data_IF_866884403000
#
_entry.id   IF_866884403000
#
_cell.length_a   1.000
_cell.length_b   1.000
_cell.length_c   1.000
_cell.angle_alpha   90.00
_cell.angle_beta   90.00
_cell.angle_gamma   90.00
#
_symmetry.space_group_name_H-M   'P 1'
#
loop_
_entity.id
_entity.type
_entity.pdbx_description
1 polymer ?
#
# COMPACT_ATOMS: atom_id res chain seq x y z
N UNK A 1 17.61 22.49 -74.01
CA UNK A 1 15.90 23.17 -73.44
C UNK A 1 16.32 23.48 -71.87
N UNK A 2 16.34 25.05 -71.78
CA UNK A 2 16.78 25.32 -70.09
C UNK A 2 15.60 25.52 -69.41
N UNK A 3 15.40 24.87 -68.42
CA UNK A 3 14.29 24.90 -67.97
C UNK A 3 14.34 25.95 -66.60
N UNK A 4 13.63 26.92 -66.73
CA UNK A 4 13.65 28.34 -66.39
C UNK A 4 13.73 28.70 -64.90
N UNK A 5 14.68 28.20 -64.03
CA UNK A 5 14.83 28.75 -62.28
C UNK A 5 13.96 29.64 -61.65
N UNK A 6 13.43 30.74 -62.09
CA UNK A 6 12.55 31.90 -61.65
C UNK A 6 11.59 31.12 -61.30
N UNK A 7 10.75 30.03 -61.44
CA UNK A 7 9.32 29.78 -60.88
C UNK A 7 9.30 28.96 -59.73
N UNK A 8 10.91 28.65 -59.35
CA UNK A 8 10.49 27.60 -58.08
C UNK A 8 10.69 28.71 -57.09
N UNK A 9 11.18 29.93 -56.97
CA UNK A 9 11.38 30.77 -55.69
C UNK A 9 10.36 31.57 -55.53
N UNK A 10 9.11 32.18 -56.69
CA UNK A 10 7.55 32.37 -56.30
C UNK A 10 6.71 31.15 -55.08
N UNK A 11 6.91 30.09 -55.82
CA UNK A 11 6.20 29.00 -55.14
C UNK A 11 6.64 28.71 -53.41
N UNK A 12 8.01 29.14 -53.07
CA UNK A 12 8.33 28.82 -51.84
C UNK A 12 8.06 29.75 -50.71
N UNK A 13 7.45 31.02 -51.12
CA UNK A 13 7.62 32.11 -50.60
C UNK A 13 6.09 32.18 -50.14
N UNK A 14 5.01 31.77 -50.80
CA UNK A 14 3.56 31.85 -50.38
C UNK A 14 3.34 30.98 -49.30
N UNK A 15 4.25 29.53 -49.19
CA UNK A 15 4.12 28.72 -48.20
C UNK A 15 4.49 28.67 -46.87
N UNK A 16 5.46 30.36 -46.63
CA UNK A 16 6.24 29.93 -44.95
C UNK A 16 5.27 30.45 -44.13
N UNK A 17 3.82 30.80 -44.07
CA UNK A 17 2.86 31.57 -43.54
C UNK A 17 1.98 30.75 -43.15
N UNK A 18 1.84 29.42 -43.92
CA UNK A 18 1.03 28.45 -43.73
C UNK A 18 1.81 27.16 -43.11
N UNK A 19 3.17 26.99 -43.27
CA UNK A 19 3.57 25.83 -42.65
C UNK A 19 3.87 26.40 -41.18
N UNK A 20 4.01 27.78 -40.70
CA UNK A 20 4.18 28.89 -39.53
C UNK A 20 3.27 28.33 -39.29
N UNK A 21 1.84 28.29 -39.20
CA UNK A 21 0.64 27.97 -38.37
C UNK A 21 0.12 26.56 -38.16
N UNK A 22 0.81 25.73 -39.20
CA UNK A 22 0.94 24.21 -39.34
C UNK A 22 1.93 23.89 -37.83
N UNK A 23 2.48 24.53 -38.07
CA UNK A 23 3.98 24.29 -37.12
C UNK A 23 3.30 24.67 -35.69
N UNK A 24 2.59 25.58 -35.41
CA UNK A 24 2.69 25.90 -34.34
C UNK A 24 1.02 25.32 -33.85
N UNK A 25 -0.14 25.08 -34.54
CA UNK A 25 -1.34 23.79 -34.06
C UNK A 25 -0.73 22.83 -34.39
N UNK A 26 0.08 21.48 -34.44
CA UNK A 26 1.09 20.85 -34.23
C UNK A 26 2.00 20.77 -32.68
N UNK A 27 1.96 21.63 -32.87
CA UNK A 27 3.29 22.04 -31.17
C UNK A 27 1.90 22.50 -30.34
N UNK A 28 0.98 22.63 -30.60
CA UNK A 28 -0.45 22.65 -29.51
C UNK A 28 -1.33 21.80 -29.30
N UNK A 29 -1.11 20.96 -30.10
CA UNK A 29 -1.87 19.67 -29.69
C UNK A 29 -0.45 18.43 -29.19
N UNK A 30 0.92 18.68 -29.31
CA UNK A 30 2.34 18.23 -28.62
C UNK A 30 1.62 18.22 -26.84
N UNK A 31 1.61 19.75 -27.13
CA UNK A 31 1.26 20.30 -25.25
C UNK A 31 0.23 20.06 -24.45
N UNK A 32 -1.40 19.71 -25.19
CA UNK A 32 -2.31 18.81 -25.09
C UNK A 32 -2.31 17.61 -24.40
N UNK A 33 -1.48 17.02 -25.34
CA UNK A 33 -1.31 15.44 -25.08
C UNK A 33 -0.53 15.16 -24.27
N UNK A 34 0.62 15.58 -23.93
CA UNK A 34 1.85 15.35 -23.13
C UNK A 34 1.05 15.95 -21.38
N UNK A 35 0.60 17.10 -21.13
CA UNK A 35 -0.19 17.51 -20.02
C UNK A 35 -0.79 16.59 -19.01
N UNK A 36 -0.85 15.32 -20.05
CA UNK A 36 -2.46 14.41 -19.03
C UNK A 36 -1.77 12.76 -18.54
N UNK A 37 -0.77 12.45 -18.27
CA UNK A 37 -0.15 11.72 -17.13
C UNK A 37 -0.14 12.60 -16.13
N UNK A 38 -1.85 12.78 -15.56
CA UNK A 38 -1.98 12.71 -13.76
C UNK A 38 -1.80 11.59 -13.53
N UNK A 39 -0.48 11.11 -13.04
CA UNK A 39 -0.10 10.13 -12.21
C UNK A 39 -1.25 9.94 -11.01
N UNK A 40 -2.23 8.82 -11.68
CA UNK A 40 -3.14 8.39 -10.62
C UNK A 40 -2.90 7.87 -9.32
N UNK A 41 -2.28 8.40 -7.91
CA UNK A 41 -1.83 8.37 -6.76
C UNK A 41 -3.20 7.62 -6.15
N UNK A 42 -3.76 6.44 -6.52
CA UNK A 42 -4.37 5.49 -6.28
C UNK A 42 -4.20 5.16 -4.76
N UNK A 43 -5.06 5.41 -3.75
CA UNK A 43 -4.59 5.07 -2.40
C UNK A 43 -4.10 3.64 -2.67
N UNK A 44 -2.69 3.02 -1.63
CA UNK A 44 -2.11 1.98 -1.38
C UNK A 44 -3.38 1.58 -0.70
N UNK A 45 -3.33 -0.23 -1.08
CA UNK A 45 -3.94 -1.27 -0.83
C UNK A 45 -3.12 -2.36 0.11
N UNK A 46 -3.68 -2.94 1.00
CA UNK A 46 -3.19 -4.13 1.20
C UNK A 46 -4.61 -4.84 0.94
N UNK A 47 -3.98 -6.51 0.05
CA UNK A 47 -4.61 -7.44 -0.19
C UNK A 47 -4.33 -8.29 1.10
N UNK A 48 -5.70 -9.52 1.46
CA UNK A 48 -5.33 -10.36 2.07
C UNK A 48 -4.91 -11.39 0.92
N UNK A 49 -3.51 -11.90 0.58
CA UNK A 49 -2.79 -12.93 0.09
C UNK A 49 -2.79 -14.04 0.37
N UNK A 50 -2.95 -14.87 1.72
CA UNK A 50 -3.06 -15.94 2.04
C UNK A 50 -3.38 -16.41 3.69
N UNK A 51 -4.24 -17.70 3.61
CA UNK A 51 -4.35 -17.45 5.37
C UNK A 51 -6.27 -16.81 5.56
N UNK A 52 -6.64 -17.13 6.88
CA UNK A 52 -6.27 -17.44 8.35
C UNK A 52 -5.69 -18.96 8.44
N UNK A 53 -4.27 -19.42 9.07
CA UNK A 53 -4.27 -20.35 9.36
C UNK A 53 -3.91 -20.78 11.11
N UNK A 54 -4.48 -21.20 11.19
CA UNK A 54 -4.43 -22.18 12.66
C UNK A 54 -2.86 -22.84 13.05
N UNK A 55 -2.52 -21.93 14.28
CA UNK A 55 -0.85 -22.22 14.09
C UNK A 55 -0.50 -22.09 15.83
N UNK A 56 0.29 -22.60 16.72
CA UNK A 56 0.81 -22.89 17.74
C UNK A 56 1.82 -22.45 18.05
N UNK A 57 2.43 -21.68 18.39
CA UNK A 57 3.52 -20.30 18.99
C UNK A 57 3.57 -19.16 17.85
N UNK A 58 4.18 -17.94 18.37
CA UNK A 58 4.03 -16.90 17.59
C UNK A 58 5.28 -16.56 17.70
N UNK A 59 5.89 -16.43 16.88
CA UNK A 59 7.47 -16.06 16.76
C UNK A 59 8.01 -15.21 17.42
N UNK A 60 7.49 -13.86 17.52
CA UNK A 60 8.05 -13.04 17.57
C UNK A 60 8.16 -12.61 19.14
N UNK A 61 7.74 -13.63 19.70
CA UNK A 61 7.98 -13.81 21.59
C UNK A 61 8.95 -15.19 21.98
N UNK A 62 9.12 -15.08 23.09
CA UNK A 62 9.57 -16.00 23.21
C UNK A 62 9.04 -17.36 23.08
N UNK A 63 9.57 -18.42 22.79
CA UNK A 63 9.47 -19.49 23.20
C UNK A 63 7.64 -19.85 23.95
N UNK A 64 6.91 -19.97 23.20
CA UNK A 64 5.57 -20.07 23.73
C UNK A 64 4.66 -21.36 23.04
N UNK A 65 3.79 -21.57 23.73
CA UNK A 65 2.49 -22.54 22.67
C UNK A 65 0.81 -21.78 22.84
N UNK A 66 0.90 -20.62 22.74
CA UNK A 66 -0.10 -19.83 22.55
C UNK A 66 -0.75 -20.18 21.15
N UNK A 67 -1.67 -20.23 21.00
CA UNK A 67 -3.29 -20.44 19.92
C UNK A 67 -3.00 -19.48 18.83
N UNK A 68 -2.54 -19.01 17.51
CA UNK A 68 -2.67 -17.98 17.01
C UNK A 68 -3.33 -18.25 15.66
N UNK A 69 -3.77 -17.41 15.16
CA UNK A 69 -4.26 -17.45 13.13
C UNK A 69 -3.17 -16.44 12.92
N UNK A 70 -2.99 -17.16 11.67
CA UNK A 70 -1.64 -16.79 10.75
C UNK A 70 -2.52 -15.83 9.66
N UNK A 71 -2.17 -14.78 8.95
CA UNK A 71 -2.26 -14.20 7.80
C UNK A 71 -1.23 -13.53 7.22
N UNK A 72 -1.27 -13.76 6.08
CA UNK A 72 -0.33 -12.55 5.10
C UNK A 72 -1.35 -11.68 4.09
N UNK A 73 -0.18 -10.21 4.53
CA UNK A 73 -1.08 -9.54 3.46
C UNK A 73 -0.45 -9.10 2.20
N UNK A 74 -0.28 -8.97 1.17
CA UNK A 74 0.81 -7.93 -0.11
C UNK A 74 0.45 -6.78 -0.23
N UNK A 75 1.39 -6.00 -0.10
CA UNK A 75 1.53 -4.49 -0.19
C UNK A 75 2.19 -3.75 -1.25
N UNK A 76 1.77 -3.48 -2.38
CA UNK A 76 3.01 -2.82 -3.44
C UNK A 76 4.03 -4.37 -3.54
N UNK A 77 3.68 -5.30 -3.65
CA UNK A 77 4.15 -6.23 -3.91
C UNK A 77 5.16 -6.77 -2.81
N UNK A 78 5.53 -6.50 -1.11
CA UNK A 78 5.84 -6.90 -0.22
C UNK A 78 4.56 -7.14 0.94
N UNK A 79 5.14 -8.56 0.91
CA UNK A 79 4.74 -9.50 2.10
C UNK A 79 4.63 -8.78 3.60
N UNK A 80 3.46 -8.96 4.20
CA UNK A 80 3.25 -8.57 5.01
C UNK A 80 2.17 -9.08 6.22
N UNK A 81 2.88 -10.16 7.30
CA UNK A 81 2.39 -11.22 8.52
C UNK A 81 1.91 -10.14 9.33
N UNK A 82 0.75 -11.05 9.58
CA UNK A 82 -0.15 -10.44 11.00
C UNK A 82 -0.59 -12.25 11.59
N UNK A 83 -0.65 -11.77 13.09
CA UNK A 83 -0.92 -12.76 13.65
C UNK A 83 -1.74 -12.25 15.12
N UNK A 84 -2.94 -13.16 14.91
CA UNK A 84 -4.46 -13.05 15.64
C UNK A 84 -4.21 -13.94 17.05
N UNK A 85 -4.37 -13.80 18.42
CA UNK A 85 -4.08 -14.53 18.96
C UNK A 85 -5.40 -14.18 20.17
N UNK A 86 -5.84 -15.15 20.69
CA UNK A 86 -6.82 -14.63 22.10
C UNK A 86 -6.07 -15.46 23.84
N UNK A 87 -6.39 -14.02 24.36
CA UNK A 87 -6.23 -14.50 25.99
C UNK A 87 -5.00 -13.38 26.76
N UNK A 88 -4.53 -13.76 27.79
CA UNK A 88 -3.63 -12.67 28.20
C UNK A 88 -2.41 -13.27 27.69
N UNK A 89 -1.59 -12.56 26.86
CA UNK A 89 -0.38 -12.03 26.22
C UNK A 89 0.73 -11.04 26.73
N UNK A 90 1.47 -11.09 27.68
CA UNK A 90 2.51 -10.37 27.91
C UNK A 90 3.36 -10.51 27.25
N UNK A 91 3.90 -9.12 26.66
CA UNK A 91 5.44 -8.70 25.80
C UNK A 91 5.71 -7.20 26.31
N UNK A 92 7.07 -6.97 26.24
CA UNK A 92 7.65 -5.95 26.52
C UNK A 92 8.75 -5.03 24.89
N UNK A 93 8.31 -4.11 25.07
CA UNK A 93 9.01 -3.31 24.09
C UNK A 93 8.64 -1.99 24.14
N UNK A 94 9.23 -1.22 23.32
CA UNK A 94 8.98 0.58 23.08
C UNK A 94 7.85 0.71 22.80
N UNK A 95 7.11 1.77 23.22
CA UNK A 95 5.39 2.08 23.07
C UNK A 95 5.85 2.86 21.56
N UNK A 96 5.02 2.93 20.56
CA UNK A 96 4.71 3.27 19.27
C UNK A 96 4.16 3.79 19.04
N UNK A 97 3.36 5.38 18.97
CA UNK A 97 2.09 5.70 18.33
C UNK A 97 1.95 5.76 16.73
N UNK A 98 1.08 4.65 16.49
CA UNK A 98 0.76 5.04 15.48
C UNK A 98 -1.33 5.65 15.28
N UNK A 99 -1.30 6.98 15.24
CA UNK A 99 -2.25 7.93 15.20
C UNK A 99 -3.16 7.32 16.41
N UNK A 100 -4.27 6.16 15.74
CA UNK A 100 -5.10 5.86 16.32
C UNK A 100 -5.12 4.69 17.10
N UNK A 101 -3.82 3.92 17.23
CA UNK A 101 -3.51 3.09 17.91
C UNK A 101 -1.71 3.04 18.63
N UNK A 102 -1.67 2.76 19.85
CA UNK A 102 -0.62 2.40 20.33
C UNK A 102 0.24 1.03 20.31
N UNK A 103 1.00 0.86 19.51
CA UNK A 103 1.60 -0.35 19.37
C UNK A 103 3.23 -0.69 20.27
N UNK A 104 3.53 -1.47 20.90
CA UNK A 104 4.83 -2.31 20.98
C UNK A 104 5.40 -2.68 20.28
N UNK A 105 6.97 -1.26 19.96
CA UNK A 105 7.65 -2.47 18.96
C UNK A 105 8.58 -3.70 19.91
N UNK A 106 8.34 -4.62 19.08
CA UNK A 106 9.42 -5.71 19.74
C UNK A 106 10.89 -6.13 19.23
N UNK A 107 12.05 -6.43 19.96
CA UNK A 107 12.62 -6.77 19.91
C UNK A 107 13.20 -7.98 19.27
N UNK A 108 13.43 -7.68 17.64
CA UNK A 108 13.21 -9.29 17.16
C UNK A 108 14.82 -9.30 16.20
N UNK A 109 15.38 -10.60 15.95
CA UNK A 109 16.18 -10.30 14.90
C UNK A 109 16.20 -10.87 13.20
N UNK A 110 16.08 -9.64 12.91
CA UNK A 110 16.11 -9.35 11.73
C UNK A 110 14.54 -9.20 11.07
N UNK A 111 13.65 -8.59 11.36
CA UNK A 111 12.46 -8.15 10.90
C UNK A 111 11.84 -7.07 11.70
N UNK A 112 10.85 -5.87 11.36
CA UNK A 112 10.17 -4.59 12.03
C UNK A 112 8.76 -5.94 12.58
N UNK A 113 8.69 -6.00 14.19
CA UNK A 113 7.50 -6.32 14.68
C UNK A 113 7.04 -5.42 15.67
N UNK A 114 5.91 -5.63 16.08
CA UNK A 114 4.49 -4.44 16.60
C UNK A 114 4.13 -5.55 17.56
N UNK A 115 3.65 -5.46 18.48
CA UNK A 115 2.65 -6.18 19.61
C UNK A 115 1.03 -4.99 19.74
N UNK A 116 0.20 -5.40 19.60
CA UNK A 116 -1.16 -4.39 19.36
C UNK A 116 -2.06 -5.24 20.73
N UNK A 117 -2.57 -4.35 21.92
CA UNK A 117 -3.64 -5.19 22.71
C UNK A 117 -4.66 -4.60 22.32
N UNK A 118 -5.69 -5.69 21.23
CA UNK A 118 -7.02 -4.76 20.91
C UNK A 118 -8.24 -5.37 22.07
N UNK A 119 -9.51 -4.87 21.96
CA UNK A 119 -10.63 -5.12 22.79
C UNK A 119 -10.80 -6.70 22.66
N UNK A 120 -11.42 -7.06 24.07
CA UNK A 120 -11.63 -8.07 24.54
C UNK A 120 -10.26 -9.56 24.27
N UNK A 121 -9.27 -8.92 25.29
CA UNK A 121 -7.97 -9.72 25.57
C UNK A 121 -7.71 -10.55 23.83
N UNK A 122 -7.91 -9.68 22.55
CA UNK A 122 -7.40 -10.10 21.16
C UNK A 122 -5.95 -9.04 20.88
N UNK A 123 -5.02 -9.94 20.73
CA UNK A 123 -3.86 -9.36 20.77
C UNK A 123 -3.36 -9.64 18.38
N UNK A 124 -2.51 -8.62 18.46
CA UNK A 124 -2.44 -8.55 17.10
C UNK A 124 -0.79 -8.38 17.08
N UNK A 125 -0.17 -9.15 16.27
CA UNK A 125 1.18 -9.06 15.76
C UNK A 125 1.80 -9.01 14.71
N UNK A 126 2.10 -7.59 14.46
CA UNK A 126 2.53 -7.09 12.94
C UNK A 126 3.78 -7.72 12.61
N UNK A 127 4.46 -8.14 11.30
CA UNK A 127 5.65 -8.50 10.93
C UNK A 127 6.11 -7.80 9.69
N UNK A 128 6.78 -6.89 9.52
CA UNK A 128 7.21 -6.59 8.28
C UNK A 128 8.44 -6.81 8.11
N UNK A 129 8.76 -6.95 6.67
CA UNK A 129 10.02 -6.83 6.27
C UNK A 129 10.90 -5.83 6.60
N UNK A 130 12.47 -5.60 6.32
CA UNK A 130 13.04 -4.30 6.85
C UNK A 130 12.70 -3.15 6.10
N UNK A 131 12.92 -3.26 4.54
CA UNK A 131 12.88 -2.59 3.66
C UNK A 131 10.79 -1.91 3.30
N UNK A 132 9.90 -2.34 4.36
CA UNK A 132 8.64 -1.74 4.66
C UNK A 132 8.76 -0.10 4.78
N UNK A 133 8.61 0.43 4.53
CA UNK A 133 9.06 1.85 4.66
C UNK A 133 7.97 2.23 5.88
N UNK A 134 6.58 2.15 5.63
CA UNK A 134 5.03 2.63 6.53
C UNK A 134 4.55 1.72 7.57
N UNK A 135 4.91 0.94 8.76
CA UNK A 135 4.32 0.35 9.50
C UNK A 135 3.12 0.60 10.12
N UNK A 136 3.01 2.19 10.49
CA UNK A 136 2.25 2.78 10.86
C UNK A 136 0.64 2.60 9.70
N UNK A 137 0.92 3.44 8.87
CA UNK A 137 -0.27 3.51 7.76
C UNK A 137 -0.58 2.11 7.54
N UNK A 138 -0.77 0.80 7.29
CA UNK A 138 -0.93 -0.41 7.25
C UNK A 138 -2.03 -1.00 9.19
N UNK A 139 -1.14 -0.91 9.85
CA UNK A 139 -1.38 -1.34 11.44
C UNK A 139 -3.12 0.08 11.44
N UNK A 140 -2.74 1.32 11.44
CA UNK A 140 -4.23 2.41 11.42
C UNK A 140 -5.03 1.97 10.42
N UNK A 141 -4.63 1.09 9.16
CA UNK A 141 -6.07 0.84 8.25
C UNK A 141 -5.78 -0.38 8.33
N UNK A 142 -5.44 -1.66 9.29
CA UNK A 142 -6.21 -2.69 9.39
C UNK A 142 -6.88 -2.40 11.18
N UNK A 143 -6.20 -1.75 11.95
CA UNK A 143 -7.21 -1.64 12.88
C UNK A 143 -8.84 -0.68 12.72
N UNK A 144 -8.56 0.22 11.63
CA UNK A 144 -9.80 0.36 11.86
C UNK A 144 -10.86 -0.04 10.93
N UNK A 145 -10.41 -0.61 9.80
CA UNK A 145 -10.99 -2.07 8.89
C UNK A 145 -11.80 -3.38 10.03
N UNK A 146 -11.07 -3.37 10.73
CA UNK A 146 -10.60 -4.99 11.96
C UNK A 146 -12.06 -4.25 13.11
N UNK A 147 -11.94 -3.53 13.59
CA UNK A 147 -13.28 -2.92 14.08
C UNK A 147 -14.51 -2.64 13.64
N UNK A 148 -14.66 -2.59 12.24
CA UNK A 148 -15.61 -2.13 11.59
C UNK A 148 -16.21 -3.56 11.73
N UNK A 149 -15.51 -4.36 11.35
CA UNK A 149 -16.08 -5.95 11.09
C UNK A 149 -16.19 -6.23 12.54
N UNK A 150 -15.05 -6.31 13.45
CA UNK A 150 -15.77 -6.73 14.64
C UNK A 150 -17.17 -6.47 15.12
N UNK A 151 -17.38 -5.13 15.26
CA UNK A 151 -18.64 -4.12 15.71
C UNK A 151 -20.09 -4.94 14.46
N UNK A 152 -19.59 -5.79 13.47
CA UNK A 152 -20.67 -6.43 12.50
C UNK A 152 -20.44 -7.70 12.56
N UNK A 153 -19.62 -8.40 13.37
CA UNK A 153 -20.27 -9.97 13.61
C UNK A 153 -20.76 -10.25 14.89
N UNK A 154 -21.63 -10.87 14.93
CA UNK A 154 -22.67 -11.78 15.54
C UNK A 154 -21.98 -12.75 16.40
N UNK A 155 -21.10 -13.47 15.77
CA UNK A 155 -20.00 -15.05 16.07
C UNK A 155 -18.75 -14.07 16.43
N UNK A 156 -18.20 -14.34 18.00
CA UNK A 156 -16.91 -13.75 18.42
C UNK A 156 -15.96 -14.66 18.06
N UNK A 157 -16.25 -15.90 17.91
CA UNK A 157 -15.31 -16.89 18.13
C UNK A 157 -14.32 -16.35 17.08
N UNK A 158 -14.37 -16.71 15.85
CA UNK A 158 -13.26 -15.88 15.17
C UNK A 158 -12.43 -15.14 14.78
N UNK A 159 -11.84 -14.43 14.65
CA UNK A 159 -10.76 -13.42 14.27
C UNK A 159 -11.03 -12.99 12.77
N UNK A 160 -12.26 -11.77 12.71
CA UNK A 160 -12.27 -11.31 11.55
C UNK A 160 -11.71 -10.29 10.84
N UNK A 161 -10.23 -11.39 10.13
CA UNK A 161 -9.52 -10.65 9.41
C UNK A 161 -9.62 -9.52 8.14
N UNK A 162 -9.47 -8.49 8.07
CA UNK A 162 -10.24 -7.41 6.61
C UNK A 162 -9.27 -8.31 5.46
N UNK A 163 -10.22 -8.58 4.18
CA UNK A 163 -9.89 -8.81 3.30
C UNK A 163 -8.62 -7.75 2.28
N UNK A 164 -9.25 -6.51 2.49
CA UNK A 164 -8.80 -5.37 1.54
C UNK A 164 -8.82 -4.29 2.95
N UNK A 165 -7.81 -3.30 3.01
CA UNK A 165 -8.11 -2.20 3.10
C UNK A 165 -7.39 -0.70 2.51
N UNK A 166 -7.32 0.34 3.19
CA UNK A 166 -6.99 1.30 2.57
C UNK A 166 -5.73 1.69 3.50
N UNK A 167 -4.17 2.31 3.28
CA UNK A 167 -3.43 2.06 3.61
C UNK A 167 -3.32 3.52 4.10
#
# INVERSE_FOLDING_TARGET
MSINRGIWQKALRWNKRVFAAAFFFLLSWALVFCAGAQDINLPKRALLSKGPFNIIGIDVLASNALAASRVFYTVDGIPVQVLGARGTIFYTGKPVYCQTATVIELDTAGEIAFGLEAAAGLHFFFIFPREYKDPCGFINGFVKRFEFFRNSSSDQKDIPFPAVFEI
#
